data_IF_034558247847
#
_entry.id   IF_034558247847
#
_cell.length_a   1.000
_cell.length_b   1.000
_cell.length_c   1.000
_cell.angle_alpha   90.00
_cell.angle_beta   90.00
_cell.angle_gamma   90.00
#
_symmetry.space_group_name_H-M   'P 1'
#
loop_
_entity.id
_entity.type
_entity.pdbx_description
1 polymer ?
#
# COMPACT_ATOMS: atom_id res chain seq x y z
N UNK A 1 -20.75 21.37 18.06
CA UNK A 1 -20.31 21.77 17.31
C UNK A 1 -19.95 21.97 16.15
N UNK A 2 -19.37 23.09 15.46
CA UNK A 2 -18.95 23.13 14.02
C UNK A 2 -16.90 23.14 14.16
N UNK A 3 -16.27 22.37 13.60
CA UNK A 3 -14.73 22.04 13.25
C UNK A 3 -14.87 23.16 11.95
N UNK A 4 -13.78 24.03 11.58
CA UNK A 4 -13.67 24.39 10.24
C UNK A 4 -12.29 24.52 9.70
N UNK A 5 -11.40 24.44 8.93
CA UNK A 5 -9.90 24.22 8.08
C UNK A 5 -10.52 25.43 6.54
N UNK A 6 -9.46 26.90 7.21
CA UNK A 6 -9.27 27.74 6.65
C UNK A 6 -7.97 27.66 5.45
N UNK A 7 -7.73 26.39 4.80
CA UNK A 7 -6.35 26.33 3.94
C UNK A 7 -7.05 26.45 2.51
N UNK A 8 -6.18 25.99 1.92
CA UNK A 8 -6.48 26.34 0.51
C UNK A 8 -7.18 25.21 -0.12
N UNK A 9 -7.85 24.53 0.83
CA UNK A 9 -9.67 23.76 0.28
C UNK A 9 -10.31 24.12 2.03
N UNK A 10 -11.41 24.58 1.69
CA UNK A 10 -12.07 24.82 3.52
C UNK A 10 -13.11 23.69 3.18
N UNK A 11 -12.64 22.86 4.61
CA UNK A 11 -13.56 21.92 4.77
C UNK A 11 -14.34 21.92 6.57
N UNK A 12 -15.57 21.73 6.71
CA UNK A 12 -16.13 22.26 7.62
C UNK A 12 -16.59 20.84 8.21
N UNK A 13 -16.68 20.75 9.49
CA UNK A 13 -16.77 19.28 10.30
C UNK A 13 -18.16 19.29 11.38
N UNK A 14 -18.79 18.79 11.97
CA UNK A 14 -19.70 18.84 12.57
C UNK A 14 -19.32 18.04 13.97
N UNK A 15 -19.29 18.20 15.03
CA UNK A 15 -18.40 17.37 16.20
C UNK A 15 -19.71 17.04 17.00
N UNK A 16 -19.80 15.70 17.18
CA UNK A 16 -20.73 14.78 18.15
C UNK A 16 -19.71 14.07 19.37
N UNK A 17 -20.40 13.83 20.42
CA UNK A 17 -20.06 12.91 21.56
C UNK A 17 -20.84 11.74 21.21
N UNK A 18 -20.19 10.61 21.51
CA UNK A 18 -20.87 9.23 21.38
C UNK A 18 -20.40 8.74 22.76
N UNK A 19 -21.10 7.36 22.43
CA UNK A 19 -21.07 6.92 23.73
C UNK A 19 -19.81 6.31 24.85
N UNK A 20 -18.99 6.22 23.45
CA UNK A 20 -17.74 5.60 23.69
C UNK A 20 -16.45 6.51 22.98
N UNK A 21 -16.65 7.74 23.01
CA UNK A 21 -15.66 9.00 22.38
C UNK A 21 -16.16 9.64 21.66
N UNK A 22 -15.85 10.73 20.55
CA UNK A 22 -16.60 11.77 19.90
C UNK A 22 -15.89 11.28 18.52
N UNK A 23 -16.85 11.98 17.83
CA UNK A 23 -17.05 11.70 16.36
C UNK A 23 -16.60 13.46 15.39
N UNK A 24 -16.01 13.44 14.82
CA UNK A 24 -16.16 15.01 13.51
C UNK A 24 -16.41 13.86 12.34
N UNK A 25 -17.71 14.63 11.69
CA UNK A 25 -18.05 14.30 10.38
C UNK A 25 -17.60 15.38 9.19
N UNK A 26 -17.70 15.33 8.18
CA UNK A 26 -17.46 15.85 7.16
C UNK A 26 -18.05 15.92 5.83
N UNK A 27 -18.24 16.36 5.07
CA UNK A 27 -18.64 16.33 3.49
C UNK A 27 -17.15 15.97 2.38
N UNK A 28 -16.38 16.42 2.82
CA UNK A 28 -14.94 16.80 1.95
C UNK A 28 -14.23 14.85 1.85
N UNK A 29 -13.24 15.32 1.68
CA UNK A 29 -12.44 14.22 1.90
C UNK A 29 -12.17 13.47 2.95
N UNK A 30 -12.15 13.89 4.46
CA UNK A 30 -11.91 13.55 5.30
C UNK A 30 -13.85 13.28 5.73
N UNK A 31 -14.08 12.30 5.61
CA UNK A 31 -15.52 12.38 5.74
C UNK A 31 -15.75 11.80 7.65
N UNK A 32 -15.05 11.16 8.26
CA UNK A 32 -15.41 10.51 9.63
C UNK A 32 -13.83 10.45 10.33
N UNK A 33 -13.68 11.12 11.16
CA UNK A 33 -12.61 11.23 12.27
C UNK A 33 -12.97 11.03 13.39
N UNK A 34 -12.80 9.76 13.82
CA UNK A 34 -12.99 9.62 15.74
C UNK A 34 -12.07 9.11 16.35
N UNK A 35 -12.44 9.47 17.41
CA UNK A 35 -11.58 9.01 18.82
C UNK A 35 -12.48 8.03 20.07
N UNK A 36 -12.32 6.72 19.93
CA UNK A 36 -12.68 6.05 20.53
C UNK A 36 -12.28 5.59 22.11
N UNK A 37 -12.67 4.96 22.96
CA UNK A 37 -11.92 4.36 24.14
C UNK A 37 -12.95 2.67 24.32
N UNK A 38 -12.10 2.46 24.54
CA UNK A 38 -12.56 0.82 24.84
C UNK A 38 -13.20 0.23 26.27
N UNK A 39 -12.50 -0.83 26.51
CA UNK A 39 -13.12 -1.40 27.71
C UNK A 39 -12.42 -0.80 28.97
N UNK A 40 -13.38 -0.85 30.03
CA UNK A 40 -12.67 -0.03 31.05
C UNK A 40 -12.47 1.82 31.17
N UNK A 41 -13.52 2.32 29.80
CA UNK A 41 -13.52 3.85 29.87
C UNK A 41 -15.21 3.93 30.06
N UNK A 42 -15.23 4.85 31.22
CA UNK A 42 -16.97 5.26 31.20
C UNK A 42 -17.09 6.38 30.10
N UNK A 43 -18.05 6.48 30.50
CA UNK A 43 -19.21 7.88 29.35
C UNK A 43 -18.68 9.05 29.08
N UNK A 44 -18.21 9.44 28.19
CA UNK A 44 -17.65 10.83 27.91
C UNK A 44 -18.13 11.88 28.30
N UNK A 45 -17.80 13.11 28.66
CA UNK A 45 -18.45 13.98 28.78
C UNK A 45 -17.20 15.23 27.79
N UNK A 46 -18.80 16.19 27.26
CA UNK A 46 -17.67 17.06 26.16
C UNK A 46 -17.41 18.26 27.35
N UNK A 47 -16.33 18.89 26.35
CA UNK A 47 -15.06 19.93 27.64
C UNK A 47 -16.17 21.20 27.51
N UNK A 48 -15.99 21.95 29.05
CA UNK A 48 -16.64 23.03 29.21
C UNK A 48 -16.29 24.09 27.94
N UNK A 49 -14.95 24.03 27.66
CA UNK A 49 -14.78 25.28 26.97
C UNK A 49 -14.10 24.59 25.34
N UNK A 50 -14.76 24.78 24.32
CA UNK A 50 -13.54 24.28 23.38
C UNK A 50 -14.70 22.90 22.51
N UNK A 51 -14.05 22.35 21.78
CA UNK A 51 -14.41 21.25 20.97
C UNK A 51 -13.62 19.97 21.18
N UNK A 52 -14.01 18.86 21.99
CA UNK A 52 -13.03 17.84 22.60
C UNK A 52 -14.29 17.22 23.64
N UNK A 53 -13.83 16.01 24.32
CA UNK A 53 -14.33 15.33 25.33
C UNK A 53 -13.17 15.51 26.24
N UNK A 54 -13.69 15.34 28.01
CA UNK A 54 -12.83 14.35 28.66
C UNK A 54 -13.76 12.64 29.38
N UNK A 55 -12.87 11.81 29.23
CA UNK A 55 -13.50 10.69 29.26
C UNK A 55 -12.70 9.73 31.15
N UNK A 56 -13.23 9.12 31.80
CA UNK A 56 -12.25 8.53 33.09
C UNK A 56 -11.93 7.07 32.92
N UNK A 57 -11.42 6.54 33.59
CA UNK A 57 -11.17 4.97 33.01
C UNK A 57 -11.23 4.62 34.87
N UNK A 58 -11.70 3.63 34.62
CA UNK A 58 -12.16 2.85 35.94
C UNK A 58 -10.64 2.59 37.10
N UNK A 59 -10.24 2.49 36.14
CA UNK A 59 -8.49 2.78 37.27
C UNK A 59 -7.80 3.82 37.61
N UNK A 60 -8.57 5.25 37.28
CA UNK A 60 -8.60 6.47 37.65
C UNK A 60 -7.40 7.06 36.73
N UNK A 61 -7.02 6.88 35.77
CA UNK A 61 -6.90 7.80 34.68
C UNK A 61 -7.57 8.58 33.78
N UNK A 62 -7.66 9.51 33.41
CA UNK A 62 -8.25 10.41 33.07
C UNK A 62 -8.26 10.91 31.66
N UNK A 63 -8.76 10.79 29.74
CA UNK A 63 -8.65 11.01 29.20
C UNK A 63 -9.19 12.44 28.41
N UNK A 64 -8.24 12.70 27.69
CA UNK A 64 -8.95 13.81 27.24
C UNK A 64 -8.43 14.06 25.60
N UNK A 65 -9.22 14.40 25.11
CA UNK A 65 -9.53 14.76 23.48
C UNK A 65 -9.99 16.19 23.37
N UNK A 66 -8.49 17.16 22.38
CA UNK A 66 -9.19 18.33 21.51
C UNK A 66 -8.88 18.23 20.48
N UNK A 67 -9.88 19.27 20.16
CA UNK A 67 -10.14 19.55 18.89
C UNK A 67 -9.87 21.27 18.29
N UNK A 68 -9.00 21.41 17.24
CA UNK A 68 -8.70 22.90 17.26
C UNK A 68 -8.89 23.36 15.59
N UNK A 69 -9.88 24.28 15.40
CA UNK A 69 -9.95 24.89 14.12
C UNK A 69 -8.78 25.44 13.79
N UNK A 70 -8.47 26.05 12.31
CA UNK A 70 -7.75 26.98 11.59
C UNK A 70 -7.28 26.46 10.05
N UNK A 71 -6.25 27.00 10.35
CA UNK A 71 -5.62 26.40 8.60
C UNK A 71 -5.18 25.48 8.41
N UNK A 72 -4.99 24.48 9.83
CA UNK A 72 -5.21 22.81 9.53
C UNK A 72 -5.94 22.38 10.66
N UNK A 73 -6.96 21.48 10.79
CA UNK A 73 -7.49 21.29 11.75
C UNK A 73 -6.33 20.45 12.92
N UNK A 74 -6.22 20.41 14.70
CA UNK A 74 -5.58 19.61 14.82
C UNK A 74 -5.99 18.95 16.36
N UNK A 75 -5.38 17.83 16.19
CA UNK A 75 -6.48 16.91 17.19
C UNK A 75 -5.40 16.27 18.46
N UNK A 76 -5.50 17.24 19.78
CA UNK A 76 -4.44 16.43 20.78
C UNK A 76 -5.36 15.23 21.23
N UNK A 77 -4.76 14.31 21.52
CA UNK A 77 -4.65 12.96 22.65
C UNK A 77 -3.98 13.01 24.13
N UNK A 78 -4.79 12.88 25.32
CA UNK A 78 -4.12 12.93 26.27
C UNK A 78 -4.41 11.74 27.67
N UNK A 79 -3.63 10.86 28.31
CA UNK A 79 -4.19 10.17 29.06
C UNK A 79 -3.18 11.02 30.25
N UNK A 80 -3.58 11.54 31.20
CA UNK A 80 -3.09 11.70 32.94
C UNK A 80 -3.03 10.55 34.13
N UNK A 81 -2.68 10.54 34.61
CA UNK A 81 -2.90 9.45 35.84
C UNK A 81 -2.93 10.36 37.12
N UNK A 82 -3.82 10.27 37.67
CA UNK A 82 -4.14 11.10 38.58
C UNK A 82 -3.97 10.25 40.09
N UNK A 83 -4.14 8.59 40.05
CA UNK A 83 -3.62 8.16 41.43
C UNK A 83 -2.28 8.12 41.77
N UNK A 84 -2.03 7.41 42.62
CA UNK A 84 -0.43 7.23 43.30
C UNK A 84 0.31 6.19 42.58
N UNK A 85 -0.29 5.02 42.10
CA UNK A 85 0.17 3.77 41.27
C UNK A 85 0.71 4.06 39.77
N UNK A 86 1.68 3.12 39.57
CA UNK A 86 1.58 3.37 38.25
C UNK A 86 0.57 1.88 37.61
N UNK A 87 -0.25 2.47 36.66
CA UNK A 87 -1.14 2.12 35.43
C UNK A 87 -0.76 2.30 34.34
N UNK A 88 -1.79 0.84 34.22
CA UNK A 88 -1.88 0.12 32.28
C UNK A 88 -3.17 0.21 31.93
N UNK A 89 -3.68 0.54 31.07
CA UNK A 89 -4.94 1.20 29.89
C UNK A 89 -4.85 0.61 28.82
N UNK A 90 -5.45 0.26 28.15
CA UNK A 90 -6.18 0.37 26.44
C UNK A 90 -6.06 1.59 26.06
N UNK A 91 -5.24 2.16 25.20
CA UNK A 91 -5.28 3.28 24.78
C UNK A 91 -6.29 3.51 23.84
N UNK A 92 -6.77 4.68 23.12
CA UNK A 92 -7.14 5.06 22.54
C UNK A 92 -7.55 4.87 21.13
N UNK A 93 -8.40 4.46 20.44
CA UNK A 93 -8.06 4.25 18.97
C UNK A 93 -8.76 5.56 18.01
N UNK A 94 -8.06 6.18 17.35
CA UNK A 94 -8.31 7.09 16.35
C UNK A 94 -7.94 6.37 15.20
N UNK A 95 -9.87 6.82 14.64
CA UNK A 95 -10.34 6.17 12.86
C UNK A 95 -10.46 7.19 12.78
N UNK A 96 -10.28 7.59 10.73
CA UNK A 96 -10.07 8.01 9.98
C UNK A 96 -10.80 7.50 8.68
N UNK A 97 -11.42 8.10 7.95
CA UNK A 97 -12.56 7.04 6.90
C UNK A 97 -12.32 8.51 6.30
N UNK A 98 -12.18 8.03 4.70
CA UNK A 98 -12.19 8.91 3.48
C UNK A 98 -13.64 8.70 2.25
N UNK A 99 -13.36 9.16 1.59
CA UNK A 99 -14.01 8.56 0.05
C UNK A 99 -13.53 7.69 -0.31
N UNK A 100 -12.12 7.36 -0.39
CA UNK A 100 -11.70 6.26 -0.79
C UNK A 100 -10.80 5.45 0.12
N UNK A 101 -10.36 4.28 0.07
CA UNK A 101 -9.43 3.65 1.38
C UNK A 101 -8.63 4.53 1.54
N UNK A 102 -7.92 4.56 2.80
CA UNK A 102 -7.04 5.66 3.55
C UNK A 102 -5.64 4.29 3.51
N UNK A 103 -4.55 5.58 3.27
CA UNK A 103 -3.32 4.81 2.89
C UNK A 103 -2.61 5.30 4.45
N UNK A 104 -2.42 4.09 5.66
CA UNK A 104 -1.81 4.43 6.84
C UNK A 104 -0.65 4.07 6.81
N UNK A 105 0.42 4.57 7.49
CA UNK A 105 1.45 4.40 7.70
C UNK A 105 2.09 4.80 9.16
N UNK A 106 1.80 3.76 9.70
CA UNK A 106 2.06 3.88 11.05
C UNK A 106 3.09 3.22 11.92
N UNK A 107 4.05 3.52 11.54
CA UNK A 107 5.59 3.44 12.39
C UNK A 107 5.96 3.97 13.40
N UNK A 108 5.31 4.13 14.60
CA UNK A 108 6.06 4.79 15.76
C UNK A 108 6.05 6.00 15.95
N UNK A 109 7.23 6.47 15.76
CA UNK A 109 7.32 7.99 16.21
C UNK A 109 7.04 8.87 14.90
N UNK A 110 6.68 8.46 13.66
CA UNK A 110 6.01 8.93 12.73
C UNK A 110 4.61 8.33 11.98
N UNK A 111 3.91 8.65 11.74
CA UNK A 111 2.23 8.18 11.14
C UNK A 111 1.89 9.23 10.72
N UNK A 112 1.63 8.57 9.03
CA UNK A 112 0.40 9.44 8.42
C UNK A 112 -0.51 8.29 7.83
N UNK A 113 -1.85 9.21 7.88
CA UNK A 113 -3.08 8.42 7.07
C UNK A 113 -3.54 9.43 5.99
N UNK A 114 -3.34 9.15 4.90
CA UNK A 114 -3.70 9.83 3.59
C UNK A 114 -5.11 9.25 3.50
N UNK A 115 -5.72 10.37 2.76
CA UNK A 115 -7.22 10.54 2.18
C UNK A 115 -7.31 10.44 0.95
N UNK A 116 -7.34 9.75 -0.04
CA UNK A 116 -6.88 10.05 -1.65
C UNK A 116 -8.94 10.95 -1.66
N UNK A 117 -8.66 11.92 -2.59
CA UNK A 117 -10.35 12.16 -3.03
C UNK A 117 -9.96 13.03 -4.70
N UNK A 118 -11.12 12.64 -5.36
CA UNK A 118 -11.25 13.89 -6.91
C UNK A 118 -10.55 15.02 -6.44
N UNK A 119 -11.02 16.22 -5.58
CA UNK A 119 -10.50 16.98 -5.75
C UNK A 119 -8.71 17.31 -5.24
N UNK A 120 -8.66 16.58 -4.55
CA UNK A 120 -7.00 16.49 -4.01
C UNK A 120 -6.97 15.64 -3.02
N UNK A 121 -5.40 15.15 -2.32
CA UNK A 121 -5.95 14.33 -1.30
C UNK A 121 -5.73 15.13 0.65
N UNK A 122 -6.34 14.23 1.65
CA UNK A 122 -6.53 15.20 2.54
C UNK A 122 -5.30 14.18 3.50
N UNK A 123 -4.28 14.71 4.23
CA UNK A 123 -3.23 14.16 5.07
C UNK A 123 -3.71 14.45 6.87
N UNK A 124 -3.94 13.20 7.41
CA UNK A 124 -3.79 12.97 8.95
C UNK A 124 -1.94 13.04 9.02
N UNK A 125 -1.16 13.85 9.58
CA UNK A 125 -0.09 13.99 9.59
C UNK A 125 0.19 13.71 11.54
N UNK A 126 0.73 12.88 12.28
CA UNK A 126 1.48 13.12 13.77
C UNK A 126 2.59 14.18 13.89
N UNK A 127 2.09 15.26 14.79
CA UNK A 127 3.34 15.96 15.58
C UNK A 127 4.25 15.60 16.46
N UNK A 128 3.44 14.66 17.37
CA UNK A 128 3.77 14.11 18.48
C UNK A 128 3.48 13.02 19.00
N UNK A 129 3.79 12.23 19.93
CA UNK A 129 4.00 10.90 20.50
C UNK A 129 4.40 9.58 19.34
N UNK A 130 3.46 8.50 20.29
CA UNK A 130 4.39 7.18 19.45
C UNK A 130 1.93 6.29 19.09
N UNK A 131 2.90 6.03 18.07
CA UNK A 131 2.02 5.72 17.11
C UNK A 131 2.25 4.01 16.69
N UNK A 132 0.62 3.23 16.64
CA UNK A 132 0.77 1.68 16.82
C UNK A 132 0.07 1.24 15.48
N UNK A 133 -0.62 0.61 14.58
CA UNK A 133 -1.46 -0.10 13.68
C UNK A 133 -2.47 -0.41 14.49
N UNK A 134 -3.92 0.19 13.93
CA UNK A 134 -5.25 -0.38 14.42
C UNK A 134 -5.00 -1.33 13.93
N UNK A 135 -6.57 -1.80 14.32
CA UNK A 135 -7.23 -3.45 13.16
C UNK A 135 -7.20 -3.58 11.82
N UNK A 136 -8.24 -2.23 11.12
CA UNK A 136 -8.28 -1.84 10.29
C UNK A 136 -8.08 -1.00 9.53
N UNK A 137 -7.89 -0.59 8.00
CA UNK A 137 -7.37 0.22 7.86
C UNK A 137 -7.54 1.51 8.20
N UNK A 138 -6.98 3.04 8.11
CA UNK A 138 -7.07 3.83 8.60
C UNK A 138 -7.09 3.91 9.77
N UNK A 139 -7.30 2.90 10.87
CA UNK A 139 -7.01 3.09 12.45
C UNK A 139 -5.92 3.03 13.09
N UNK A 140 -5.28 3.42 13.94
CA UNK A 140 -4.25 3.84 14.93
C UNK A 140 -4.62 3.95 16.61
N UNK A 141 -3.93 3.13 16.94
CA UNK A 141 -3.49 3.84 18.50
C UNK A 141 -2.79 4.90 18.56
N UNK A 142 -2.89 6.19 18.58
CA UNK A 142 -2.19 7.16 18.95
C UNK A 142 -1.16 7.46 19.77
N UNK A 143 -1.55 6.29 21.24
CA UNK A 143 -0.44 6.97 22.14
C UNK A 143 -0.03 5.34 22.39
N UNK A 144 -0.06 4.10 21.56
CA UNK A 144 0.26 2.72 21.77
C UNK A 144 -1.07 1.57 22.18
N UNK A 145 -1.46 1.04 21.79
CA UNK A 145 -2.21 -0.04 22.06
C UNK A 145 -2.67 -0.28 23.33
N UNK A 146 -1.71 -0.45 24.59
CA UNK A 146 -1.46 -0.42 25.62
C UNK A 146 -0.79 0.46 26.00
N UNK A 147 -1.02 1.65 27.14
CA UNK A 147 -0.70 2.31 27.64
C UNK A 147 -0.14 2.48 29.27
N UNK A 148 1.36 2.03 29.57
CA UNK A 148 1.79 2.08 31.06
C UNK A 148 1.80 4.14 31.71
N UNK A 149 0.75 4.50 32.53
CA UNK A 149 1.14 5.61 32.80
C UNK A 149 1.48 5.89 34.39
N UNK A 150 2.74 6.37 34.54
CA UNK A 150 3.15 6.57 36.19
C UNK A 150 2.42 7.49 36.66
N UNK A 151 2.14 7.51 37.81
CA UNK A 151 1.77 8.63 38.83
C UNK A 151 2.03 10.01 38.86
N UNK A 152 1.07 10.77 38.37
CA UNK A 152 0.89 12.22 37.82
C UNK A 152 1.95 12.31 36.14
N UNK A 153 2.03 11.10 35.76
CA UNK A 153 2.35 11.38 34.46
C UNK A 153 1.32 11.86 33.17
N UNK A 154 1.63 12.56 32.67
CA UNK A 154 1.09 13.09 31.27
C UNK A 154 1.41 12.46 29.81
N UNK A 155 0.57 11.71 29.30
CA UNK A 155 0.80 10.75 28.09
C UNK A 155 0.67 11.86 26.96
N UNK A 156 0.78 12.03 25.74
CA UNK A 156 0.39 12.88 24.85
C UNK A 156 0.27 12.27 23.51
N UNK A 157 -0.52 12.91 22.53
CA UNK A 157 -0.39 12.34 20.97
C UNK A 157 -1.06 14.05 20.30
N UNK A 158 -0.43 13.81 18.84
CA UNK A 158 -0.96 15.49 18.40
C UNK A 158 -0.73 15.11 17.14
N UNK A 159 -1.97 15.10 16.39
CA UNK A 159 -1.99 15.27 14.61
C UNK A 159 -2.88 16.06 14.48
N UNK A 160 -1.95 16.13 12.95
CA UNK A 160 -3.03 17.86 12.21
C UNK A 160 -3.55 17.17 10.89
N UNK A 161 -4.41 17.62 10.65
CA UNK A 161 -5.05 17.13 9.51
C UNK A 161 -5.07 18.58 8.53
N UNK A 162 -4.73 18.51 6.74
CA UNK A 162 -4.35 18.88 6.10
C UNK A 162 -5.27 19.00 4.65
N UNK A 163 -5.47 19.71 4.28
CA UNK A 163 -6.03 19.52 2.77
C UNK A 163 -5.45 20.05 1.45
N UNK A 164 -5.38 19.24 0.39
CA UNK A 164 -4.07 19.71 -0.88
C UNK A 164 -4.96 19.71 -1.93
N UNK A 165 -4.88 21.08 -2.39
CA UNK A 165 -5.29 20.90 -4.28
C UNK A 165 -4.77 19.59 -4.92
N UNK A 166 -5.14 19.31 -5.93
CA UNK A 166 -5.26 18.45 -7.04
C UNK A 166 -6.21 17.55 -7.60
N UNK A 167 -5.81 16.47 -8.29
CA UNK A 167 -6.48 15.00 -8.17
C UNK A 167 -6.47 14.03 -7.68
N UNK A 168 -6.79 13.01 -7.92
CA UNK A 168 -6.59 11.60 -7.17
C UNK A 168 -5.04 11.08 -7.37
N UNK A 169 -4.33 11.77 -8.17
CA UNK A 169 -2.78 11.27 -8.42
C UNK A 169 -2.02 12.16 -8.16
N UNK A 170 -2.89 13.44 -6.90
CA UNK A 170 -1.70 14.14 -6.30
C UNK A 170 -1.69 14.00 -4.57
N UNK A 171 -0.80 12.43 -4.60
CA UNK A 171 -1.31 12.22 -3.01
C UNK A 171 0.03 13.34 -2.71
N UNK A 172 0.32 13.34 -1.40
CA UNK A 172 1.50 14.39 -0.89
C UNK A 172 2.48 13.69 -0.89
N UNK A 173 3.57 14.79 -1.06
CA UNK A 173 4.86 13.82 -0.99
C UNK A 173 5.21 12.79 0.74
N UNK A 174 6.10 11.86 0.21
CA UNK A 174 6.81 10.95 2.03
C UNK A 174 7.25 11.82 2.60
N UNK A 175 7.73 11.36 3.65
CA UNK A 175 8.72 11.93 4.69
C UNK A 175 9.78 12.27 4.03
N UNK A 176 10.48 13.40 4.56
CA UNK A 176 11.86 13.56 3.73
C UNK A 176 12.47 12.62 4.45
N UNK A 177 12.69 12.27 5.20
CA UNK A 177 13.49 11.65 6.14
C UNK A 177 13.60 9.84 5.64
N UNK A 178 12.59 9.67 4.71
CA UNK A 178 12.51 8.24 3.99
C UNK A 178 13.64 8.44 3.14
N UNK A 179 14.12 7.07 2.32
CA UNK A 179 14.97 6.99 1.38
C UNK A 179 14.55 7.39 0.26
N UNK A 180 14.86 7.81 -0.40
CA UNK A 180 14.60 8.36 -2.13
C UNK A 180 13.95 6.98 -3.02
N UNK A 181 14.94 6.04 -3.04
CA UNK A 181 14.71 4.31 -3.09
C UNK A 181 14.92 3.71 -2.12
N UNK A 182 14.31 2.64 -1.65
CA UNK A 182 13.60 1.52 -0.65
C UNK A 182 13.95 0.70 -0.94
N UNK A 183 13.61 0.04 -2.17
CA UNK A 183 13.60 -1.12 -2.93
C UNK A 183 14.28 -1.04 -4.14
N UNK A 184 15.49 -1.85 -3.74
CA UNK A 184 16.53 -1.76 -5.04
C UNK A 184 17.26 -3.02 -5.48
N UNK A 185 17.90 -3.18 -7.05
CA UNK A 185 18.00 -4.40 -7.04
C UNK A 185 18.89 -4.85 -6.30
N UNK A 186 19.39 -6.78 -6.36
CA UNK A 186 20.48 -7.08 -5.23
C UNK A 186 21.78 -6.96 -5.86
N UNK A 187 22.01 -6.21 -4.71
CA UNK A 187 23.98 -5.82 -4.79
C UNK A 187 23.66 -3.99 -5.01
N UNK A 188 22.86 -3.70 -5.25
CA UNK A 188 22.95 -2.20 -4.76
C UNK A 188 22.34 -1.61 -3.58
N UNK A 189 23.03 -0.54 -3.21
CA UNK A 189 22.53 -0.33 -1.78
C UNK A 189 21.18 0.94 -1.63
N UNK A 190 20.77 1.19 -0.80
CA UNK A 190 19.68 1.94 0.12
C UNK A 190 20.77 2.95 0.70
N UNK A 191 20.08 4.52 0.57
CA UNK A 191 20.76 5.26 1.09
C UNK A 191 19.89 6.28 2.44
N UNK A 192 20.11 6.66 3.47
CA UNK A 192 19.74 7.35 4.24
C UNK A 192 20.11 8.47 4.30
N UNK A 193 19.77 10.21 4.88
CA UNK A 193 20.09 11.03 5.22
C UNK A 193 19.57 11.05 6.78
N UNK A 194 20.23 10.75 7.56
CA UNK A 194 19.89 11.39 9.47
C UNK A 194 20.65 11.54 9.93
N UNK A 195 21.09 12.96 10.14
CA UNK A 195 22.57 14.05 10.46
C UNK A 195 22.06 14.00 12.07
N UNK A 196 21.27 13.99 12.39
CA UNK A 196 21.09 13.73 14.07
C UNK A 196 20.45 12.59 14.66
N UNK A 197 20.06 11.41 13.82
CA UNK A 197 19.56 9.80 13.98
C UNK A 197 20.30 9.27 14.24
N UNK A 198 19.96 8.11 14.45
CA UNK A 198 20.91 6.69 14.42
C UNK A 198 19.96 5.52 13.65
N UNK A 199 20.75 4.58 12.80
CA UNK A 199 19.78 3.98 12.34
C UNK A 199 20.38 1.88 12.73
N UNK A 200 19.15 1.66 13.15
CA UNK A 200 19.31 0.56 14.01
C UNK A 200 18.64 -0.51 13.14
N UNK A 201 19.05 -1.90 13.18
CA UNK A 201 18.95 -2.78 11.84
C UNK A 201 18.66 -4.35 13.16
N UNK A 202 17.86 -4.80 12.10
CA UNK A 202 18.04 -6.35 13.25
C UNK A 202 19.16 -7.25 12.11
N UNK A 203 20.28 -7.85 13.25
CA UNK A 203 21.13 -9.10 12.84
C UNK A 203 21.38 -9.60 11.47
N UNK A 204 21.63 -8.80 10.21
CA UNK A 204 21.93 -9.43 8.66
C UNK A 204 22.89 -8.39 8.15
N UNK A 205 22.71 -7.38 8.48
CA UNK A 205 22.59 -6.46 7.16
C UNK A 205 24.27 -5.49 7.36
N UNK A 206 24.36 -5.49 6.40
CA UNK A 206 26.42 -3.96 6.65
C UNK A 206 25.78 -2.55 6.58
N UNK A 207 25.86 -2.42 7.26
CA UNK A 207 25.46 -0.88 7.28
C UNK A 207 27.16 -0.31 7.65
N UNK A 208 27.24 0.48 6.55
CA UNK A 208 28.22 1.90 6.89
C UNK A 208 27.13 3.55 6.92
N UNK A 209 28.04 4.23 8.37
CA UNK A 209 27.77 5.08 8.20
C UNK A 209 29.25 6.00 8.08
N UNK A 210 28.94 7.64 7.23
CA UNK A 210 29.71 8.72 6.88
C UNK A 210 28.93 9.71 7.16
N UNK A 211 28.89 10.86 8.15
CA UNK A 211 28.95 12.14 8.55
C UNK A 211 27.49 11.98 8.28
N UNK A 212 26.87 11.07 9.24
CA UNK A 212 25.38 10.71 9.12
C UNK A 212 24.35 10.74 8.14
N UNK A 213 25.16 10.28 6.71
CA UNK A 213 24.78 9.50 6.22
C UNK A 213 24.41 7.92 6.27
N UNK A 214 23.85 7.42 6.21
CA UNK A 214 24.07 5.67 6.19
C UNK A 214 23.52 4.99 4.97
N UNK A 215 24.51 3.70 4.47
CA UNK A 215 24.27 3.07 3.03
C UNK A 215 24.73 1.73 3.78
N UNK A 216 23.25 0.88 3.48
CA UNK A 216 22.58 -0.13 3.97
C UNK A 216 22.88 -1.06 2.29
N UNK A 217 23.19 -2.33 2.61
CA UNK A 217 23.49 -3.73 1.89
C UNK A 217 22.68 -4.99 1.42
N UNK A 218 20.50 -4.31 1.58
CA UNK A 218 20.03 -5.05 2.12
C UNK A 218 19.85 -6.54 1.62
N UNK A 219 19.68 -7.90 2.12
CA UNK A 219 19.32 -9.05 1.51
C UNK A 219 17.99 -9.10 0.72
N UNK A 220 18.30 -10.24 -0.21
CA UNK A 220 17.06 -9.71 -0.96
C UNK A 220 15.46 -10.27 0.04
N UNK A 221 14.99 -9.44 -0.09
CA UNK A 221 13.11 -9.48 0.97
C UNK A 221 13.49 -8.23 1.28
N UNK A 222 12.29 -7.88 2.00
CA UNK A 222 11.63 -6.76 2.89
C UNK A 222 12.32 -7.04 3.99
N UNK A 223 13.01 -5.60 4.57
CA UNK A 223 13.13 -6.09 6.21
C UNK A 223 12.78 -4.46 6.93
N UNK A 224 12.80 -4.29 7.90
CA UNK A 224 12.43 -3.67 8.97
C UNK A 224 13.30 -3.19 9.34
N UNK A 225 13.73 -1.58 9.62
CA UNK A 225 14.34 -0.79 10.26
C UNK A 225 14.26 0.49 11.12
N UNK A 226 15.31 0.76 12.25
CA UNK A 226 14.52 1.53 13.02
C UNK A 226 15.43 2.85 12.69
N UNK A 227 14.72 4.19 12.26
CA UNK A 227 15.56 5.32 12.29
C UNK A 227 14.71 5.97 13.90
N UNK A 228 16.02 6.13 14.32
CA UNK A 228 15.86 7.12 15.72
C UNK A 228 16.03 8.75 15.57
N UNK A 229 15.35 9.45 16.28
CA UNK A 229 14.88 10.85 15.92
C UNK A 229 14.57 11.09 17.02
N UNK A 230 14.34 12.58 17.56
CA UNK A 230 14.44 13.45 18.91
C UNK A 230 12.70 12.87 18.84
N UNK A 231 11.72 12.39 18.50
CA UNK A 231 10.04 11.69 18.67
C UNK A 231 10.69 10.24 19.28
N UNK A 232 11.59 9.77 18.91
CA UNK A 232 11.34 8.01 19.09
C UNK A 232 12.24 7.13 17.99
N UNK A 233 11.70 6.36 17.87
CA UNK A 233 11.89 5.10 16.51
C UNK A 233 10.78 4.89 15.67
N UNK A 234 11.09 5.48 14.60
CA UNK A 234 10.31 5.31 13.65
C UNK A 234 10.93 3.76 13.01
N UNK A 235 9.80 3.01 12.44
CA UNK A 235 9.84 2.04 11.91
C UNK A 235 9.80 2.43 10.30
N UNK A 236 10.58 1.80 9.27
CA UNK A 236 10.79 2.16 7.94
C UNK A 236 11.36 0.58 7.30
N UNK A 237 10.31 0.52 6.25
CA UNK A 237 10.58 -1.10 5.25
C UNK A 237 11.36 -0.45 3.77
N UNK A 238 12.60 -1.59 3.83
CA UNK A 238 13.40 -1.23 2.79
C UNK A 238 13.65 -2.63 2.23
N UNK A 239 14.35 -2.95 1.09
CA UNK A 239 14.57 -4.12 1.08
C UNK A 239 15.11 -4.72 -0.90
N UNK A 240 16.13 -5.51 -0.51
CA UNK A 240 16.85 -5.82 -2.02
C UNK A 240 15.56 -7.24 -2.65
N UNK A 241 15.87 -6.72 -4.08
CA UNK A 241 15.13 -7.76 -4.90
C UNK A 241 15.48 -8.12 -6.23
N UNK A 242 15.51 -9.44 -6.87
CA UNK A 242 16.09 -9.96 -7.82
C UNK A 242 15.47 -9.41 -8.97
N UNK A 243 15.94 -9.44 -10.20
CA UNK A 243 15.04 -8.99 -11.15
C UNK A 243 14.22 -10.17 -11.81
N UNK A 244 12.97 -9.80 -12.92
CA UNK A 244 12.29 -10.69 -13.07
C UNK A 244 12.72 -11.69 -13.87
N UNK A 245 13.49 -11.45 -14.61
CA UNK A 245 14.67 -12.70 -15.28
C UNK A 245 15.27 -14.20 -14.67
N UNK A 246 15.56 -13.59 -13.55
CA UNK A 246 15.93 -14.09 -12.47
C UNK A 246 14.83 -15.10 -11.91
N UNK A 247 13.86 -14.31 -11.12
CA UNK A 247 12.81 -14.98 -10.77
C UNK A 247 11.86 -15.58 -11.55
N UNK A 248 12.16 -15.88 -12.62
CA UNK A 248 11.12 -16.66 -13.79
C UNK A 248 12.45 -17.77 -14.08
N UNK A 249 13.20 -18.10 -14.30
CA UNK A 249 14.49 -18.75 -14.40
C UNK A 249 14.80 -19.68 -13.13
N UNK A 250 14.53 -19.40 -11.91
CA UNK A 250 13.62 -20.02 -10.62
C UNK A 250 13.07 -20.75 -10.65
N UNK A 251 11.38 -20.30 -11.36
CA UNK A 251 10.02 -20.31 -10.91
C UNK A 251 9.70 -21.70 -12.48
N UNK A 252 10.55 -21.28 -13.08
CA UNK A 252 10.78 -22.49 -14.80
C UNK A 252 11.50 -23.84 -14.12
N UNK A 253 12.77 -24.18 -13.55
CA UNK A 253 13.20 -24.40 -12.66
C UNK A 253 12.63 -25.64 -11.81
N UNK A 254 11.14 -24.64 -11.36
CA UNK A 254 10.44 -26.25 -10.53
C UNK A 254 9.57 -27.01 -10.82
N UNK A 255 9.36 -27.16 -12.68
CA UNK A 255 8.62 -28.15 -13.10
C UNK A 255 6.87 -28.17 -13.10
N UNK A 256 6.61 -26.82 -12.79
CA UNK A 256 5.39 -27.02 -12.44
C UNK A 256 4.48 -27.14 -13.43
N UNK A 257 2.63 -27.35 -12.81
CA UNK A 257 1.68 -27.72 -13.47
C UNK A 257 0.60 -26.73 -13.96
N UNK A 258 0.44 -25.39 -13.25
CA UNK A 258 -0.16 -24.72 -13.70
C UNK A 258 -0.01 -23.76 -14.85
N UNK A 259 -1.29 -23.39 -15.23
CA UNK A 259 -1.57 -22.27 -16.75
C UNK A 259 -0.30 -21.02 -16.51
N UNK A 260 -0.23 -20.61 -15.18
CA UNK A 260 0.70 -19.48 -14.76
C UNK A 260 2.16 -20.05 -15.41
N UNK A 261 2.39 -20.92 -14.97
CA UNK A 261 3.73 -21.67 -14.40
C UNK A 261 4.04 -21.78 -15.88
N UNK A 262 3.22 -22.42 -17.24
CA UNK A 262 3.33 -22.46 -18.20
C UNK A 262 3.46 -21.42 -18.97
N UNK A 263 2.81 -20.20 -18.56
CA UNK A 263 3.13 -18.95 -19.26
C UNK A 263 4.32 -18.11 -19.08
N UNK A 264 4.83 -18.42 -17.63
CA UNK A 264 6.20 -17.87 -17.32
C UNK A 264 6.89 -18.82 -17.93
N UNK A 265 7.20 -20.18 -17.95
CA UNK A 265 8.10 -20.47 -18.80
C UNK A 265 8.35 -20.35 -19.96
N UNK A 266 7.33 -20.16 -21.09
CA UNK A 266 7.51 -20.07 -22.35
C UNK A 266 8.29 -18.08 -22.22
N UNK A 267 7.50 -17.39 -21.16
CA UNK A 267 8.74 -15.93 -21.34
C UNK A 267 10.01 -16.05 -21.30
N UNK A 268 10.42 -17.34 -20.23
CA UNK A 268 11.74 -17.45 -19.49
C UNK A 268 12.36 -17.81 -20.59
N UNK A 269 11.98 -18.99 -21.05
CA UNK A 269 12.42 -19.98 -22.81
C UNK A 269 12.66 -18.13 -24.06
N UNK A 270 12.05 -17.59 -24.36
CA UNK A 270 11.98 -16.30 -25.13
C UNK A 270 12.96 -15.11 -24.72
N UNK A 271 13.45 -14.66 -23.90
CA UNK A 271 14.25 -14.24 -23.22
C UNK A 271 15.48 -14.42 -23.31
N UNK A 272 15.88 -16.30 -23.01
CA UNK A 272 16.83 -16.60 -22.59
C UNK A 272 17.24 -18.23 -23.54
N UNK A 273 18.00 -19.04 -22.67
CA UNK A 273 18.32 -20.37 -23.43
C UNK A 273 17.27 -21.41 -23.73
N UNK A 274 16.89 -21.52 -24.64
CA UNK A 274 16.00 -22.48 -25.08
C UNK A 274 16.24 -24.21 -24.61
N UNK A 275 15.23 -24.53 -23.49
CA UNK A 275 15.30 -25.80 -23.23
C UNK A 275 14.75 -26.97 -23.62
N UNK A 276 14.96 -27.88 -24.83
CA UNK A 276 13.86 -29.08 -24.79
C UNK A 276 13.15 -29.72 -24.24
N UNK A 277 13.96 -30.14 -23.00
CA UNK A 277 12.74 -30.63 -21.87
C UNK A 277 11.98 -29.90 -21.60
N UNK A 278 11.68 -28.68 -21.47
CA UNK A 278 11.21 -27.60 -20.72
C UNK A 278 9.99 -27.38 -22.34
N UNK A 279 10.33 -27.13 -22.83
CA UNK A 279 9.55 -27.08 -24.59
C UNK A 279 8.72 -28.06 -24.28
N UNK A 280 8.88 -29.15 -24.29
CA UNK A 280 8.41 -30.39 -24.34
C UNK A 280 7.17 -30.25 -23.28
N UNK A 281 7.20 -29.96 -21.89
CA UNK A 281 6.18 -29.91 -21.20
C UNK A 281 5.72 -28.97 -21.19
N UNK A 282 5.68 -28.11 -21.82
CA UNK A 282 5.16 -27.33 -22.28
C UNK A 282 3.52 -27.10 -23.33
N UNK A 283 4.63 -28.19 -24.32
CA UNK A 283 3.69 -28.28 -25.29
C UNK A 283 2.54 -29.65 -24.90
N UNK A 284 2.97 -30.18 -23.71
CA UNK A 284 2.08 -31.57 -23.04
C UNK A 284 1.40 -30.58 -22.07
N UNK A 285 1.55 -29.41 -21.64
CA UNK A 285 0.31 -28.88 -20.84
C UNK A 285 -0.26 -28.12 -21.82
N UNK A 286 -0.04 -27.77 -22.73
CA UNK A 286 -0.74 -26.96 -23.55
C UNK A 286 -2.07 -27.82 -24.19
N UNK A 287 -1.26 -28.99 -24.51
CA UNK A 287 -1.92 -30.26 -25.12
C UNK A 287 -3.24 -30.83 -24.02
N UNK A 288 -2.95 -30.84 -22.86
CA UNK A 288 -3.77 -30.68 -21.85
C UNK A 288 -4.90 -29.32 -21.31
N UNK A 289 -4.37 -28.20 -21.64
CA UNK A 289 -5.49 -27.56 -21.48
C UNK A 289 -6.18 -27.10 -22.59
N UNK A 290 -6.42 -27.80 -23.30
CA UNK A 290 -7.04 -27.70 -25.00
C UNK A 290 -8.67 -28.03 -24.40
N UNK A 291 -8.61 -28.75 -23.56
CA UNK A 291 -10.09 -29.04 -23.41
C UNK A 291 -10.84 -28.28 -22.05
N UNK A 292 -10.36 -27.62 -21.21
CA UNK A 292 -10.62 -26.76 -20.46
C UNK A 292 -9.48 -25.15 -20.16
N UNK A 293 -9.55 -24.58 -21.55
CA UNK A 293 -8.17 -23.35 -21.69
C UNK A 293 -8.43 -21.77 -20.62
N UNK A 294 -6.94 -21.51 -19.99
CA UNK A 294 -7.77 -20.66 -19.49
C UNK A 294 -7.22 -19.03 -20.08
N UNK A 295 -6.95 -17.83 -19.99
CA UNK A 295 -6.69 -16.80 -20.35
C UNK A 295 -4.96 -17.22 -20.98
N UNK A 296 -4.37 -17.39 -19.83
CA UNK A 296 -3.23 -17.62 -19.31
C UNK A 296 -2.14 -19.02 -20.49
N UNK A 297 -3.00 -20.13 -20.75
CA UNK A 297 -3.07 -20.98 -21.56
C UNK A 297 -3.08 -20.49 -23.11
N UNK A 298 -4.25 -19.88 -23.31
CA UNK A 298 -4.39 -18.88 -24.18
C UNK A 298 -2.63 -18.55 -25.14
N UNK A 299 -2.60 -17.30 -24.14
CA UNK A 299 -1.59 -16.54 -23.92
C UNK A 299 -0.26 -17.22 -24.36
N UNK A 300 -0.07 -18.38 -23.57
CA UNK A 300 1.19 -19.19 -23.46
C UNK A 300 1.08 -19.77 -25.10
N UNK A 301 0.26 -20.67 -25.13
CA UNK A 301 0.67 -21.41 -27.09
C UNK A 301 0.69 -20.37 -27.70
N UNK A 302 -0.37 -18.62 -27.99
CA UNK A 302 -0.14 -17.96 -28.66
C UNK A 302 2.37 -17.68 -28.73
N UNK A 303 2.54 -17.33 -27.57
CA UNK A 303 4.20 -17.01 -27.53
C UNK A 303 4.93 -18.29 -27.51
N UNK A 304 4.29 -19.27 -27.55
CA UNK A 304 5.04 -20.47 -27.91
C UNK A 304 5.39 -20.91 -29.16
N UNK A 305 4.73 -19.87 -30.30
CA UNK A 305 4.99 -19.96 -32.06
C UNK A 305 6.18 -19.80 -32.12
N UNK A 306 7.02 -18.41 -31.22
CA UNK A 306 8.09 -17.85 -31.38
C UNK A 306 9.31 -19.50 -30.54
N UNK A 307 8.65 -20.03 -30.12
CA UNK A 307 9.37 -21.80 -29.69
C UNK A 307 9.54 -22.78 -30.85
N UNK A 308 9.21 -22.65 -32.20
CA UNK A 308 8.60 -22.77 -33.47
C UNK A 308 7.58 -24.42 -33.08
N UNK A 309 6.91 -23.50 -32.15
CA UNK A 309 5.64 -24.53 -31.69
C UNK A 309 4.82 -24.10 -32.51
N UNK A 310 3.71 -25.26 -33.47
CA UNK A 310 2.40 -24.88 -34.04
C UNK A 310 1.27 -24.64 -33.54
N UNK A 311 1.67 -23.46 -32.59
CA UNK A 311 0.35 -23.82 -31.66
C UNK A 311 -0.42 -22.53 -32.09
N UNK A 312 -0.62 -21.57 -32.95
CA UNK A 312 -1.40 -20.57 -32.99
C UNK A 312 -3.26 -20.59 -33.25
N UNK A 313 -3.31 -21.82 -34.28
CA UNK A 313 -4.76 -22.08 -34.53
C UNK A 313 -5.50 -22.72 -32.70
N UNK A 314 -4.40 -23.38 -32.08
CA UNK A 314 -4.41 -23.31 -31.03
C UNK A 314 -5.46 -22.57 -29.85
N UNK A 315 -4.11 -21.33 -29.92
CA UNK A 315 -4.47 -20.04 -28.96
C UNK A 315 -5.89 -19.40 -29.39
N UNK A 316 -5.80 -19.58 -30.72
CA UNK A 316 -7.17 -18.65 -31.15
C UNK A 316 -8.68 -19.53 -30.80
N UNK A 317 -8.56 -20.90 -30.12
CA UNK A 317 -9.39 -21.71 -30.05
C UNK A 317 -9.87 -21.60 -28.80
N UNK A 318 -8.74 -21.64 -27.72
CA UNK A 318 -8.36 -21.47 -26.67
C UNK A 318 -9.38 -20.40 -25.94
N UNK A 319 -8.86 -18.79 -27.07
CA UNK A 319 -9.07 -17.60 -26.46
C UNK A 319 -10.32 -17.53 -26.77
N UNK A 320 -11.05 -17.76 -27.89
CA UNK A 320 -12.58 -18.23 -28.45
C UNK A 320 -13.42 -18.73 -27.13
N UNK A 321 -12.88 -19.89 -26.36
CA UNK A 321 -13.42 -20.44 -25.47
C UNK A 321 -13.68 -19.81 -24.03
N UNK A 322 -12.65 -19.07 -23.97
CA UNK A 322 -12.13 -18.02 -22.23
C UNK A 322 -13.43 -17.26 -22.48
N UNK A 323 -13.38 -16.59 -23.99
CA UNK A 323 -14.61 -15.18 -24.04
C UNK A 323 -16.21 -15.79 -24.29
N UNK A 324 -16.54 -17.09 -23.93
CA UNK A 324 -17.67 -17.93 -23.60
C UNK A 324 -18.27 -17.13 -22.48
N UNK A 325 -17.36 -16.95 -21.56
CA UNK A 325 -17.63 -16.94 -19.96
C UNK A 325 -16.20 -15.57 -19.41
N UNK A 326 -16.05 -14.59 -20.08
CA UNK A 326 -15.01 -14.13 -19.95
C UNK A 326 -14.75 -13.57 -18.53
N UNK A 327 -13.53 -12.68 -17.34
CA UNK A 327 -13.25 -12.24 -16.71
C UNK A 327 -12.85 -10.86 -16.85
N UNK A 328 -12.87 -9.93 -16.58
CA UNK A 328 -11.91 -8.70 -17.04
C UNK A 328 -10.65 -8.45 -17.55
N UNK A 329 -9.77 -9.29 -16.50
CA UNK A 329 -8.30 -9.91 -16.82
C UNK A 329 -8.36 -10.45 -17.77
N UNK A 330 -9.42 -11.64 -18.43
CA UNK A 330 -8.66 -12.11 -19.20
C UNK A 330 -9.08 -11.64 -20.61
N UNK A 331 -10.05 -10.61 -20.61
CA UNK A 331 -10.54 -9.94 -22.05
C UNK A 331 -8.55 -8.80 -22.03
N UNK A 332 -8.23 -8.00 -20.67
CA UNK A 332 -6.80 -7.64 -20.47
C UNK A 332 -5.62 -8.60 -20.81
N UNK A 333 -5.59 -9.48 -20.59
CA UNK A 333 -4.79 -10.77 -20.78
C UNK A 333 -4.83 -10.91 -22.39
N UNK A 334 -5.85 -11.52 -23.24
CA UNK A 334 -5.94 -11.70 -24.35
C UNK A 334 -5.51 -10.83 -25.54
N UNK A 335 -6.26 -9.79 -24.91
CA UNK A 335 -6.25 -8.52 -26.07
C UNK A 335 -4.65 -7.95 -26.02
N UNK A 336 -3.54 -7.76 -24.95
CA UNK A 336 -1.88 -7.68 -25.03
C UNK A 336 -1.11 -8.75 -25.76
N UNK A 337 -1.81 -9.61 -25.45
CA UNK A 337 -1.13 -10.52 -26.77
C UNK A 337 -1.96 -10.71 -28.17
N UNK A 338 -2.66 -9.86 -28.07
CA UNK A 338 -3.08 -9.91 -29.99
C UNK A 338 -3.98 -10.63 -30.08
N UNK A 339 -4.67 -11.53 -29.24
CA UNK A 339 -5.64 -12.88 -29.46
C UNK A 339 -6.86 -12.25 -29.44
N UNK A 340 -7.56 -10.91 -29.40
CA UNK A 340 -8.59 -10.02 -29.47
C UNK A 340 -7.93 -8.74 -30.04
N UNK A 341 -9.53 -8.23 -30.39
CA UNK A 341 -8.64 -6.46 -30.54
C UNK A 341 -8.84 -5.46 -29.81
N UNK A 342 -7.92 -4.36 -29.66
CA UNK A 342 -8.03 -3.66 -28.15
C UNK A 342 -9.23 -3.08 -28.51
N UNK A 343 -9.84 -2.52 -29.45
CA UNK A 343 -11.40 -2.00 -29.38
C UNK A 343 -12.73 -2.99 -29.11
N UNK A 344 -12.16 -4.09 -29.31
CA UNK A 344 -13.46 -5.37 -28.47
C UNK A 344 -12.99 -5.18 -26.68
N UNK A 345 -12.23 -5.34 -26.59
CA UNK A 345 -11.54 -4.89 -24.93
C UNK A 345 -11.93 -3.68 -24.27
N UNK A 346 -11.73 -2.37 -25.04
CA UNK A 346 -11.41 -1.20 -24.30
C UNK A 346 -13.18 -0.10 -24.41
N UNK A 347 -14.04 -1.07 -24.67
CA UNK A 347 -15.62 -0.64 -24.63
C UNK A 347 -16.95 -1.39 -24.66
N UNK A 348 -16.24 -2.59 -23.97
CA UNK A 348 -17.70 -3.94 -23.92
C UNK A 348 -17.50 -4.59 -22.68
N UNK A 349 -18.46 -4.90 -22.14
CA UNK A 349 -18.25 -6.06 -21.06
C UNK A 349 -17.45 -7.23 -21.37
N UNK A 350 -16.25 -7.84 -20.45
CA UNK A 350 -16.57 -7.08 -18.52
C UNK A 350 -15.16 -5.94 -18.46
N UNK A 351 -14.91 -5.71 -19.51
CA UNK A 351 -13.85 -4.40 -19.00
C UNK A 351 -14.64 -3.34 -18.65
N UNK A 352 -14.94 -2.58 -19.25
CA UNK A 352 -15.98 -2.05 -19.27
C UNK A 352 -15.35 -0.48 -19.49
N UNK A 353 -15.24 -0.01 -18.12
CA UNK A 353 -14.52 1.70 -18.26
C UNK A 353 -13.18 1.48 -17.55
N UNK A 354 -11.87 1.52 -18.63
CA UNK A 354 -10.86 1.19 -18.47
C UNK A 354 -10.10 2.52 -17.54
N UNK A 355 -10.44 3.45 -17.65
CA UNK A 355 -10.07 4.39 -17.11
C UNK A 355 -10.43 4.28 -14.70
N UNK A 356 -11.11 4.07 -14.75
CA UNK A 356 -11.94 3.58 -13.58
C UNK A 356 -11.28 1.97 -13.03
N UNK A 357 -10.58 1.24 -14.05
CA UNK A 357 -9.83 -0.03 -13.73
C UNK A 357 -8.87 0.42 -13.76
N UNK A 358 -7.81 1.44 -14.41
CA UNK A 358 -6.67 1.57 -14.10
C UNK A 358 -6.80 2.47 -12.80
N UNK A 359 -7.55 3.58 -12.59
CA UNK A 359 -7.81 4.18 -10.99
C UNK A 359 -7.83 2.96 -9.75
N UNK A 360 -8.34 2.11 -9.84
CA UNK A 360 -8.58 1.37 -8.92
C UNK A 360 -7.52 0.11 -8.66
N UNK A 361 -6.69 0.02 -9.81
CA UNK A 361 -5.73 -0.63 -9.36
C UNK A 361 -3.89 0.31 -8.84
N UNK A 362 -4.21 1.63 -9.27
CA UNK A 362 -3.38 2.47 -8.59
C UNK A 362 -3.59 2.48 -6.87
N UNK A 363 -5.02 2.82 -7.06
CA UNK A 363 -5.63 2.67 -5.31
C UNK A 363 -5.38 1.74 -4.95
N UNK A 364 -5.40 0.24 -5.81
CA UNK A 364 -5.01 -0.87 -4.67
C UNK A 364 -3.22 -1.16 -4.43
N UNK A 365 -2.75 -0.31 -4.87
CA UNK A 365 -0.99 -0.32 -5.45
C UNK A 365 -0.43 1.17 -4.33
N UNK A 366 -1.66 1.80 -3.69
CA UNK A 366 -1.62 3.00 -2.41
C UNK A 366 -0.92 3.53 -3.37
N UNK A 367 -0.75 4.15 -4.49
CA UNK A 367 -0.33 5.42 -5.11
C UNK A 367 1.11 5.22 -5.20
N UNK A 368 1.95 4.01 -5.09
CA UNK A 368 3.00 3.95 -4.52
C UNK A 368 3.97 4.07 -3.28
N UNK A 369 2.96 4.53 -2.21
CA UNK A 369 3.37 4.88 -1.58
C UNK A 369 3.97 3.74 -0.09
N UNK A 370 4.72 4.22 0.58
CA UNK A 370 5.28 3.02 2.14
C UNK A 370 3.58 3.00 2.64
N UNK A 371 3.35 2.23 3.26
CA UNK A 371 2.30 1.80 4.35
C UNK A 371 2.58 0.50 5.08
N UNK A 372 1.66 0.69 6.22
CA UNK A 372 1.62 -0.90 7.50
C UNK A 372 0.46 -1.54 7.08
N UNK A 373 -0.38 -1.13 6.11
CA UNK A 373 -1.80 -1.53 6.44
C UNK A 373 -2.14 -2.50 4.81
N UNK A 374 -2.81 -3.49 5.31
CA UNK A 374 -2.94 -4.75 3.97
C UNK A 374 -4.25 -4.73 3.53
N UNK A 375 -4.05 -5.36 2.22
CA UNK A 375 -2.93 -6.73 2.02
C UNK A 375 -2.15 -5.99 0.90
N UNK A 376 -1.27 -7.02 0.63
CA UNK A 376 0.07 -6.57 -0.30
C UNK A 376 -0.54 -6.71 -1.52
N UNK A 377 0.53 -5.99 -2.22
CA UNK A 377 0.48 -5.11 -3.94
C UNK A 377 0.17 -6.56 -4.77
N UNK A 378 -0.46 -6.92 -5.70
CA UNK A 378 -0.57 -8.05 -6.50
C UNK A 378 0.27 -7.54 -7.73
N UNK A 379 1.02 -8.39 -8.47
CA UNK A 379 1.27 -8.41 -9.73
C UNK A 379 -0.07 -7.89 -10.97
N UNK A 380 -1.08 -8.60 -10.94
CA UNK A 380 -1.89 -8.05 -11.27
C UNK A 380 -2.56 -6.46 -11.66
N UNK A 381 -2.64 -5.53 -10.30
CA UNK A 381 -2.51 -4.51 -10.37
C UNK A 381 -1.45 -3.59 -11.07
N UNK A 382 0.01 -3.92 -10.57
CA UNK A 382 0.96 -3.50 -11.21
C UNK A 382 0.98 -3.75 -12.58
N UNK A 383 0.74 -4.60 -13.36
CA UNK A 383 0.15 -4.98 -14.34
C UNK A 383 -0.16 -4.04 -15.50
N UNK A 384 -1.94 -3.92 -14.69
CA UNK A 384 -2.96 -2.92 -14.71
C UNK A 384 -2.27 -1.34 -14.44
N UNK A 385 -2.24 -1.15 -13.96
CA UNK A 385 -1.65 0.27 -13.47
C UNK A 385 -0.54 0.58 -14.50
N UNK A 386 0.18 -0.05 -15.37
CA UNK A 386 1.32 0.34 -15.72
C UNK A 386 0.89 0.12 -17.41
N UNK A 387 -0.26 -0.33 -17.75
CA UNK A 387 -1.11 -0.31 -19.16
C UNK A 387 -2.24 0.68 -19.60
N UNK A 388 -2.09 1.34 -18.24
CA UNK A 388 -3.02 2.31 -17.62
C UNK A 388 -2.00 3.80 -17.78
N UNK A 389 -0.88 3.82 -17.06
CA UNK A 389 0.01 4.55 -17.45
C UNK A 389 0.25 5.00 -18.63
N UNK A 390 0.77 3.62 -19.85
CA UNK A 390 0.44 3.79 -20.82
C UNK A 390 -0.02 4.08 -21.94
N UNK A 391 -1.63 3.52 -21.90
CA UNK A 391 -2.78 4.62 -22.13
C UNK A 391 -2.52 6.12 -22.20
N UNK A 392 -2.21 6.60 -21.26
CA UNK A 392 -2.41 8.10 -20.85
C UNK A 392 -0.69 8.88 -21.40
N UNK A 393 0.19 7.74 -21.77
CA UNK A 393 0.84 8.45 -22.57
C UNK A 393 2.15 9.44 -21.55
N UNK A 394 2.36 10.32 -22.15
CA UNK A 394 3.56 11.44 -21.30
C UNK A 394 3.05 12.71 -20.63
N UNK A 395 1.83 12.26 -20.26
CA UNK A 395 0.90 13.12 -19.79
C UNK A 395 1.78 13.20 -17.78
N UNK A 396 1.49 14.14 -17.07
CA UNK A 396 2.10 14.90 -15.68
C UNK A 396 1.21 13.14 -14.99
N UNK A 397 -0.14 13.09 -15.34
CA UNK A 397 -1.06 12.03 -14.90
C UNK A 397 -0.19 10.50 -15.20
N UNK A 398 0.06 10.07 -16.69
CA UNK A 398 0.78 9.09 -16.79
C UNK A 398 1.94 8.40 -16.34
N UNK A 399 2.78 10.04 -16.19
CA UNK A 399 4.05 9.73 -15.20
C UNK A 399 4.10 9.25 -13.79
N UNK A 400 3.17 9.87 -13.18
CA UNK A 400 2.63 9.68 -11.63
C UNK A 400 2.15 8.28 -11.94
N UNK A 401 1.41 8.05 -12.53
CA UNK A 401 0.66 6.27 -12.51
C UNK A 401 1.32 5.50 -12.80
N UNK A 402 2.67 5.82 -13.51
CA UNK A 402 4.32 5.00 -13.70
C UNK A 402 4.85 4.93 -12.62
N UNK A 403 5.35 5.94 -12.13
CA UNK A 403 6.03 5.95 -10.81
C UNK A 403 5.44 5.31 -9.65
N UNK A 404 4.28 5.29 -9.55
CA UNK A 404 3.47 4.79 -8.60
C UNK A 404 3.33 2.96 -8.95
N UNK A 405 3.49 2.68 -10.30
CA UNK A 405 3.16 1.56 -10.23
C UNK A 405 4.78 1.08 -10.21
N UNK A 406 5.68 1.66 -10.46
CA UNK A 406 7.24 1.26 -10.33
C UNK A 406 7.45 1.09 -8.68
N UNK A 407 7.23 1.76 -8.09
CA UNK A 407 7.56 1.73 -6.84
C UNK A 407 6.41 0.62 -5.81
N UNK A 408 5.67 0.33 -6.42
CA UNK A 408 4.70 -0.76 -5.86
C UNK A 408 5.44 -2.39 -6.72
N UNK A 409 6.18 -2.37 -7.61
CA UNK A 409 6.55 -3.29 -8.21
C UNK A 409 7.95 -3.87 -7.34
N UNK A 410 8.74 -2.50 -7.55
CA UNK A 410 9.66 -3.30 -6.56
C UNK A 410 9.67 -3.42 -5.32
N UNK A 411 8.63 -3.19 -4.78
CA UNK A 411 8.02 -3.89 -3.15
C UNK A 411 7.39 -5.24 -3.31
N UNK A 412 7.16 -5.44 -4.54
CA UNK A 412 6.18 -6.68 -4.57
C UNK A 412 7.49 -7.51 -5.15
N UNK A 413 8.64 -7.00 -6.13
CA UNK A 413 9.76 -7.98 -6.38
C UNK A 413 10.78 -8.44 -5.05
N UNK A 414 11.07 -7.36 -4.07
CA UNK A 414 11.57 -8.08 -2.67
C UNK A 414 10.84 -9.35 -2.11
N UNK A 415 9.13 -8.98 -2.17
CA UNK A 415 8.61 -10.33 -1.71
C UNK A 415 8.77 -11.50 -2.24
N UNK A 416 8.57 -11.27 -3.93
CA UNK A 416 8.93 -12.57 -4.92
C UNK A 416 10.05 -13.20 -4.54
N UNK A 417 11.13 -12.50 -4.45
CA UNK A 417 12.49 -12.92 -4.57
C UNK A 417 12.84 -13.63 -3.14
N UNK A 418 11.77 -13.53 -1.95
CA UNK A 418 11.98 -14.72 -1.00
C UNK A 418 10.71 -15.84 -1.40
N UNK A 419 9.69 -15.30 -1.30
CA UNK A 419 8.17 -16.38 -1.69
C UNK A 419 7.87 -15.74 -2.93
N UNK A 420 8.38 -16.59 -3.90
CA UNK A 420 7.56 -16.72 -5.68
C UNK A 420 6.09 -17.24 -5.31
N UNK A 421 5.38 -15.97 -6.33
CA UNK A 421 4.18 -16.72 -6.37
C UNK A 421 3.98 -16.78 -8.47
N UNK A 422 3.81 -17.51 -8.74
CA UNK A 422 3.75 -17.87 -10.10
C UNK A 422 2.63 -16.34 -10.96
N UNK A 423 1.09 -16.48 -9.99
CA UNK A 423 0.29 -15.48 -10.70
C UNK A 423 0.82 -14.13 -10.40
N UNK A 424 1.26 -13.71 -9.77
CA UNK A 424 1.94 -12.41 -9.36
C UNK A 424 3.06 -11.97 -10.67
N UNK A 425 4.15 -13.51 -10.78
CA UNK A 425 4.92 -13.50 -11.46
C UNK A 425 4.61 -13.29 -13.17
N UNK A 426 3.77 -14.04 -13.45
CA UNK A 426 3.01 -14.30 -14.68
C UNK A 426 2.56 -12.71 -15.04
N UNK A 427 1.89 -11.84 -14.34
CA UNK A 427 1.20 -11.03 -14.60
C UNK A 427 2.30 -9.83 -14.52
N UNK A 428 3.53 -9.69 -13.67
CA UNK A 428 4.58 -8.97 -14.54
C UNK A 428 5.26 -9.13 -15.37
N UNK A 429 5.27 -10.62 -16.03
CA UNK A 429 5.91 -10.49 -17.14
C UNK A 429 4.49 -10.34 -18.82
N UNK A 430 3.99 -10.07 -18.27
CA UNK A 430 2.82 -9.74 -19.29
C UNK A 430 3.54 -8.20 -20.47
N UNK A 431 4.11 -7.25 -19.97
CA UNK A 431 4.62 -6.25 -20.28
C UNK A 431 6.07 -6.24 -21.47
#
# INVERSE_FOLDING_TARGET
MSVEITSAQSETFEFAVTSDGCVLTGTGRLRALAVTFGEGWLTPHALADGVGITVENVAGVVGTVRVTSGVRMRLDVALENEVGDVIEVDGPVLSAAGERPVIGWIAGASGELVLPGPDGPGLLAQRRGLCVPGSAPGEVYPLGEVVTVAPRQLVTAAWTYETFSGDLLDVPAEHTDLPLARYVPVGETVEFSAPDGMVTFPDATRLAESDGEFVLDPEPGLTQLQLWGIGGATLVEVGAYEDLSTLRGRATALRGSSDTWCYVAVRHLLEGEIRDDIVDRIDWLLAEAEESPSAWTACAAALAVNLDLPLWDVAMTMATRVLERPTADDVLLLALHGLISAEEAMGRWPVGDFDRVGLDAVAALRYGRIHTDSPRETGRDVAVARLWAAGLGESERGLRAAAYAQAAEARLLCHLSVRPDLTDLAWLSVN
#
